data_IF_294772825099
#
_entry.id   IF_294772825099
#
_cell.length_a   1.000
_cell.length_b   1.000
_cell.length_c   1.000
_cell.angle_alpha   90.00
_cell.angle_beta   90.00
_cell.angle_gamma   90.00
#
_symmetry.space_group_name_H-M   'P 1'
#
loop_
_entity.id
_entity.type
_entity.pdbx_description
1 polymer ?
#
# COMPACT_ATOMS: atom_id res chain seq x y z
N UNK A 1 5.96 16.79 -7.43
CA UNK A 1 5.33 15.54 -7.61
C UNK A 1 3.72 15.46 -6.93
N UNK A 2 2.94 15.20 -7.66
CA UNK A 2 1.33 15.56 -7.07
C UNK A 2 0.85 14.70 -6.20
N UNK A 3 1.94 14.14 -5.21
CA UNK A 3 1.50 13.54 -3.67
C UNK A 3 2.52 13.21 -3.16
N UNK A 4 2.81 14.47 -2.44
CA UNK A 4 4.21 14.22 -1.62
C UNK A 4 3.85 13.01 -0.41
N UNK A 5 2.83 13.59 0.24
CA UNK A 5 2.54 12.43 1.50
C UNK A 5 2.29 10.88 0.99
N UNK A 6 1.35 10.84 -0.11
CA UNK A 6 1.28 9.96 -0.57
C UNK A 6 2.53 8.65 -0.81
N UNK A 7 3.62 9.78 -1.24
CA UNK A 7 4.57 8.98 -1.54
C UNK A 7 5.79 8.34 -0.27
N UNK A 8 5.75 9.22 0.41
CA UNK A 8 6.30 8.87 1.87
C UNK A 8 5.61 7.90 2.66
N UNK A 9 4.26 8.09 2.78
CA UNK A 9 3.52 6.46 3.06
C UNK A 9 3.83 5.30 2.07
N UNK A 10 3.61 5.63 1.38
CA UNK A 10 4.22 4.20 0.22
C UNK A 10 5.67 3.52 -0.09
N UNK A 11 6.07 4.67 0.50
CA UNK A 11 8.22 4.50 0.35
C UNK A 11 8.41 3.38 1.76
N UNK A 12 7.03 2.64 2.51
CA UNK A 12 7.54 1.67 3.46
C UNK A 12 7.05 0.41 2.81
N UNK A 13 6.83 0.70 1.79
CA UNK A 13 5.77 -0.62 1.01
C UNK A 13 7.55 -1.55 0.16
N UNK A 14 8.24 -0.72 -0.02
CA UNK A 14 9.57 -0.73 -1.01
C UNK A 14 9.98 -2.03 -0.68
N UNK A 15 9.75 -2.77 0.12
CA UNK A 15 11.10 -3.65 0.79
C UNK A 15 10.58 -5.12 0.24
N UNK A 16 9.07 -5.23 0.14
CA UNK A 16 8.11 -6.44 -0.53
C UNK A 16 7.95 -6.13 -2.40
N UNK A 17 7.63 -4.86 -2.00
CA UNK A 17 6.74 -4.63 -3.36
C UNK A 17 7.77 -3.81 -4.60
N UNK A 18 9.26 -3.53 -4.31
CA UNK A 18 10.00 -2.97 -5.25
C UNK A 18 9.57 -1.16 -5.19
N UNK A 19 10.70 -0.76 -5.54
CA UNK A 19 10.35 0.68 -5.53
C UNK A 19 9.49 1.63 -6.59
N UNK A 20 8.42 2.32 -5.92
CA UNK A 20 7.41 2.65 -6.84
C UNK A 20 5.93 1.70 -6.88
N UNK A 21 6.57 0.41 -5.95
CA UNK A 21 5.39 -0.65 -6.14
C UNK A 21 5.78 -1.58 -7.66
N UNK A 22 6.48 -1.50 -8.03
CA UNK A 22 6.81 -1.78 -9.44
C UNK A 22 7.23 -3.54 -9.49
N UNK A 23 7.62 -4.23 -8.47
CA UNK A 23 8.23 -5.44 -8.39
C UNK A 23 8.27 -6.58 -6.94
N UNK A 24 8.90 -6.94 -7.09
CA UNK A 24 9.14 -8.09 -5.53
C UNK A 24 8.23 -8.60 -5.46
N UNK A 25 7.64 -9.42 -4.21
CA UNK A 25 6.49 -10.11 -4.44
C UNK A 25 5.40 -10.10 -5.08
N UNK A 26 4.87 -8.99 -5.24
CA UNK A 26 3.96 -8.57 -6.51
C UNK A 26 4.03 -7.18 -6.87
N UNK A 27 3.99 -6.64 -8.27
CA UNK A 27 3.70 -5.37 -8.61
C UNK A 27 2.13 -5.21 -8.18
N UNK A 28 2.05 -4.05 -7.51
CA UNK A 28 0.70 -2.99 -6.71
C UNK A 28 0.82 -1.65 -7.67
N UNK A 29 1.37 -1.36 -8.21
CA UNK A 29 1.26 -0.35 -8.92
C UNK A 29 0.16 -0.41 -10.36
N UNK A 30 -0.97 0.75 -10.10
CA UNK A 30 -2.39 0.25 -10.48
C UNK A 30 -3.14 -0.48 -10.26
N UNK A 31 -2.26 -1.17 -9.32
CA UNK A 31 -3.68 -2.19 -8.53
C UNK A 31 -3.89 -1.73 -6.62
N UNK A 32 -3.47 -0.84 -6.13
CA UNK A 32 -3.17 -0.72 -4.47
C UNK A 32 -4.19 -0.39 -4.22
N UNK A 33 -5.73 -0.60 -4.69
CA UNK A 33 -6.80 0.27 -4.15
C UNK A 33 -7.39 -1.58 -3.09
N UNK A 34 -6.60 -2.61 -4.08
CA UNK A 34 -6.81 -4.04 -3.19
C UNK A 34 -6.21 -3.81 -1.62
N UNK A 35 -5.18 -3.05 -1.19
CA UNK A 35 -4.67 -3.04 0.02
C UNK A 35 -6.22 -3.10 1.15
N UNK A 36 -7.01 -2.40 0.77
CA UNK A 36 -7.87 -1.67 1.45
C UNK A 36 -9.26 -3.54 1.57
N UNK A 37 -9.16 -4.69 1.13
CA UNK A 37 -9.64 -5.78 1.24
C UNK A 37 -9.02 -6.87 2.68
N UNK A 38 -7.54 -6.07 2.74
CA UNK A 38 -7.23 -6.36 3.80
C UNK A 38 -7.67 -5.91 5.31
N UNK A 39 -8.41 -4.67 5.42
CA UNK A 39 -8.90 -4.22 6.29
C UNK A 39 -10.17 -5.11 7.11
N UNK A 40 -10.99 -6.11 6.35
CA UNK A 40 -11.85 -6.60 6.74
C UNK A 40 -11.43 -8.47 7.14
N UNK A 41 -10.00 -8.37 6.83
CA UNK A 41 -9.24 -9.48 7.59
C UNK A 41 -8.91 -9.76 8.86
N UNK A 42 -8.37 -11.07 9.38
CA UNK A 42 -7.66 -11.33 10.21
C UNK A 42 -6.30 -11.23 10.12
N UNK A 43 -5.53 -10.06 11.65
CA UNK A 43 -4.28 -10.17 11.42
C UNK A 43 -3.45 -11.38 11.14
N UNK A 44 -3.62 -12.49 11.30
CA UNK A 44 -2.95 -13.73 11.89
C UNK A 44 -3.15 -14.16 10.38
N UNK A 45 -3.99 -13.79 9.14
CA UNK A 45 -3.77 -14.84 8.16
C UNK A 45 -2.80 -14.39 6.94
N UNK A 46 -2.36 -13.11 7.00
CA UNK A 46 -1.11 -12.68 5.82
C UNK A 46 -0.69 -11.29 6.54
N UNK A 47 0.55 -11.21 6.34
CA UNK A 47 1.57 -10.32 6.66
C UNK A 47 0.87 -8.95 6.53
N UNK A 48 0.00 -8.51 5.12
CA UNK A 48 -0.01 -7.19 4.61
C UNK A 48 -1.23 -7.14 5.65
N UNK A 49 -2.10 -8.29 6.40
CA UNK A 49 -3.58 -7.62 7.23
C UNK A 49 -2.67 -6.69 8.58
N UNK A 50 -1.53 -7.13 8.30
CA UNK A 50 -1.04 -6.00 9.87
C UNK A 50 -0.19 -5.06 9.12
N UNK A 51 0.15 -4.75 8.03
CA UNK A 51 0.78 -3.57 7.55
C UNK A 51 -0.56 -2.78 7.20
N UNK A 52 -1.98 -3.44 6.17
CA UNK A 52 -2.83 -2.70 5.53
C UNK A 52 -3.64 -2.16 7.16
N UNK A 53 -3.72 -2.83 8.01
CA UNK A 53 -4.55 -2.11 9.49
C UNK A 53 -3.36 -1.30 10.50
N UNK A 54 -2.25 -1.06 10.32
CA UNK A 54 -1.25 -0.01 10.38
C UNK A 54 -1.75 1.41 10.07
N UNK A 55 -2.95 1.73 8.80
CA UNK A 55 -2.93 2.93 8.31
C UNK A 55 -4.18 3.10 8.41
N UNK A 56 -4.46 4.42 8.75
CA UNK A 56 -5.81 5.10 8.15
C UNK A 56 -6.73 4.46 7.45
N UNK A 57 -7.88 4.97 7.06
CA UNK A 57 -8.30 4.67 5.66
C UNK A 57 -7.66 6.26 4.71
N UNK A 58 -8.04 7.21 5.30
CA UNK A 58 -7.07 8.47 4.65
C UNK A 58 -5.86 8.25 4.11
N UNK A 59 -4.83 7.30 4.94
CA UNK A 59 -3.65 7.39 4.63
C UNK A 59 -3.68 5.99 3.59
N UNK A 60 -4.29 5.28 3.74
CA UNK A 60 -4.44 4.24 2.20
C UNK A 60 -4.80 4.73 1.56
N UNK A 61 -5.90 5.91 0.78
CA UNK A 61 -6.10 6.52 0.21
C UNK A 61 -4.85 7.45 -0.66
N UNK A 62 -4.03 7.85 0.17
CA UNK A 62 -3.08 8.80 -0.02
C UNK A 62 -1.77 7.57 -0.73
N UNK A 63 -2.21 6.85 -0.02
CA UNK A 63 -0.72 5.45 -0.92
C UNK A 63 -1.62 5.28 -2.26
N UNK A 64 -3.20 4.64 -1.84
CA UNK A 64 -3.19 4.41 -3.35
C UNK A 64 -3.73 5.37 -4.54
N UNK A 65 -3.44 7.16 -4.06
CA UNK A 65 -3.74 7.86 -5.09
C UNK A 65 -1.75 7.99 -6.18
N UNK A 66 -1.01 7.65 -4.62
CA UNK A 66 0.39 7.52 -5.10
C UNK A 66 0.62 6.94 -6.41
N UNK A 67 0.57 5.26 -6.20
CA UNK A 67 0.24 4.15 -7.00
C UNK A 67 -0.31 3.83 -7.81
N UNK A 68 -1.19 4.84 -7.75
CA UNK A 68 -2.47 4.46 -9.43
C UNK A 68 -2.02 5.76 -10.75
N UNK A 69 -0.98 6.88 -10.30
CA UNK A 69 0.26 7.47 -11.03
C UNK A 69 0.91 6.65 -12.45
#
# INVERSE_FOLDING_TARGET
PTNTAGRLLASNCFQCHGTGGMGGFEKIRGNAAEVKKYLAKTANGDIMTAHAQGYTNAQLDAIIAYLQQ
#
